data_IF_955285823048
#
_entry.id   IF_955285823048
#
_cell.length_a   1.000
_cell.length_b   1.000
_cell.length_c   1.000
_cell.angle_alpha   90.00
_cell.angle_beta   90.00
_cell.angle_gamma   90.00
#
_symmetry.space_group_name_H-M   'P 1'
#
loop_
_entity.id
_entity.type
_entity.pdbx_description
1 polymer ?
#
# COMPACT_ATOMS: atom_id res chain seq x y z
N UNK A 1 10.95 42.40 -39.18
CA UNK A 1 9.90 42.37 -38.21
C UNK A 1 9.66 40.92 -38.40
N UNK A 2 10.40 40.08 -38.08
CA UNK A 2 9.02 39.10 -37.79
C UNK A 2 8.55 38.71 -36.56
N UNK A 3 6.92 38.64 -36.29
CA UNK A 3 6.22 38.23 -35.78
C UNK A 3 6.43 37.22 -34.99
N UNK A 4 6.90 36.96 -33.95
CA UNK A 4 7.75 35.35 -32.52
C UNK A 4 5.89 35.25 -32.27
N UNK A 5 5.57 34.05 -32.41
CA UNK A 5 4.57 33.50 -31.72
C UNK A 5 4.23 33.00 -30.42
N UNK A 6 3.48 33.48 -29.25
CA UNK A 6 3.36 33.74 -28.15
C UNK A 6 3.39 32.01 -27.95
N UNK A 7 4.25 31.30 -27.11
CA UNK A 7 4.56 30.00 -26.22
C UNK A 7 3.21 29.86 -25.26
N UNK A 8 1.81 29.44 -25.26
CA UNK A 8 1.55 29.35 -24.46
C UNK A 8 1.37 27.68 -23.86
N UNK A 9 2.87 27.22 -22.70
CA UNK A 9 3.22 26.76 -21.80
C UNK A 9 3.58 26.98 -20.05
N UNK A 10 2.50 28.06 -19.89
CA UNK A 10 2.55 28.33 -18.57
C UNK A 10 1.27 28.29 -18.08
N UNK A 11 0.37 27.25 -17.46
CA UNK A 11 -0.87 27.55 -16.77
C UNK A 11 -1.24 25.75 -16.82
N UNK A 12 -0.44 25.10 -15.74
CA UNK A 12 -0.74 23.63 -14.89
C UNK A 12 0.44 23.34 -13.55
N UNK A 13 0.19 24.83 -12.82
CA UNK A 13 1.17 24.26 -11.80
C UNK A 13 0.34 24.44 -10.42
N UNK A 14 -0.68 23.94 -10.56
CA UNK A 14 -1.85 24.14 -9.19
C UNK A 14 -1.83 22.58 -8.22
N UNK A 15 -0.83 23.29 -7.13
CA UNK A 15 -0.96 22.62 -5.88
C UNK A 15 -1.00 20.96 -5.77
N UNK A 16 0.17 20.60 -5.37
CA UNK A 16 0.38 19.29 -4.86
C UNK A 16 0.23 19.90 -3.64
N UNK A 17 -0.64 19.00 -2.76
CA UNK A 17 -0.90 19.51 -1.37
C UNK A 17 0.89 18.69 -0.63
N UNK A 18 1.22 19.46 -0.62
CA UNK A 18 2.66 18.67 0.15
C UNK A 18 2.21 17.81 1.18
N UNK A 19 2.57 16.58 1.50
CA UNK A 19 2.19 15.34 2.43
C UNK A 19 3.64 15.85 3.61
N UNK A 20 3.10 16.59 4.79
CA UNK A 20 3.58 16.96 5.89
C UNK A 20 4.49 15.68 6.74
N UNK A 21 5.84 15.76 6.27
CA UNK A 21 6.52 14.84 6.87
C UNK A 21 5.99 15.20 8.59
N UNK A 22 6.16 13.63 9.17
CA UNK A 22 5.39 13.71 10.54
C UNK A 22 6.31 13.50 11.51
N UNK A 23 7.14 14.26 12.31
CA UNK A 23 7.91 14.51 13.05
C UNK A 23 7.43 12.66 13.86
N UNK A 24 8.69 12.09 14.20
CA UNK A 24 8.53 10.59 14.71
C UNK A 24 8.89 10.75 15.96
N UNK A 25 8.11 11.30 16.76
CA UNK A 25 7.45 11.28 18.23
C UNK A 25 8.08 9.47 18.54
N UNK A 26 9.10 8.57 19.08
CA UNK A 26 9.13 7.46 19.95
C UNK A 26 8.36 8.18 21.22
N UNK A 27 7.24 7.96 21.12
CA UNK A 27 6.87 8.01 22.36
C UNK A 27 6.55 6.86 23.14
N UNK A 28 7.64 6.55 23.91
CA UNK A 28 7.69 5.33 25.16
C UNK A 28 6.41 5.85 25.97
N UNK A 29 5.40 4.43 26.06
CA UNK A 29 4.69 4.52 26.51
C UNK A 29 3.16 3.66 26.25
N UNK A 30 3.43 2.36 26.77
CA UNK A 30 2.37 1.54 27.21
C UNK A 30 2.08 0.07 26.29
N UNK A 31 2.24 -0.99 27.23
CA UNK A 31 2.27 -2.26 26.13
C UNK A 31 0.90 -2.38 25.36
N UNK A 32 1.37 -2.46 24.12
CA UNK A 32 0.37 -3.03 23.21
C UNK A 32 1.54 -3.52 22.11
N UNK A 33 1.19 -4.87 21.71
CA UNK A 33 1.77 -6.07 20.66
C UNK A 33 2.51 -5.20 19.93
N UNK A 34 3.63 -5.51 19.93
CA UNK A 34 4.82 -4.86 18.77
C UNK A 34 4.64 -6.53 17.43
N UNK A 35 3.43 -7.17 17.60
CA UNK A 35 3.13 -7.90 16.71
C UNK A 35 1.97 -8.30 16.36
N UNK A 36 1.57 -8.87 15.12
CA UNK A 36 0.24 -9.61 14.68
C UNK A 36 0.29 -11.10 14.55
N UNK A 37 -0.41 -11.52 14.43
CA UNK A 37 -0.35 -12.93 13.65
C UNK A 37 -1.12 -13.04 12.47
N UNK A 38 -0.47 -13.31 11.48
CA UNK A 38 -1.07 -13.47 10.13
C UNK A 38 -2.32 -13.99 9.73
N UNK A 39 -3.34 -13.34 9.34
CA UNK A 39 -4.14 -14.57 8.37
C UNK A 39 -3.93 -15.01 7.33
N UNK A 40 -2.95 -15.01 6.90
CA UNK A 40 -3.04 -16.23 5.78
C UNK A 40 -1.86 -17.30 6.00
N UNK A 41 -0.49 -17.09 6.75
CA UNK A 41 0.31 -18.17 6.93
C UNK A 41 0.73 -17.82 8.40
N UNK A 42 -0.27 -17.78 9.30
CA UNK A 42 0.16 -17.79 10.97
C UNK A 42 1.04 -17.46 11.56
N UNK A 43 2.01 -16.98 10.59
CA UNK A 43 3.58 -16.17 11.36
C UNK A 43 3.02 -15.19 12.47
N UNK A 44 4.06 -14.85 13.55
CA UNK A 44 3.93 -13.66 13.91
C UNK A 44 4.65 -12.78 13.73
N UNK A 45 4.14 -11.62 13.24
CA UNK A 45 5.12 -10.66 12.40
C UNK A 45 5.16 -9.34 13.14
N UNK A 46 6.22 -8.57 13.62
CA UNK A 46 6.46 -7.53 14.05
C UNK A 46 5.39 -6.64 13.19
N UNK A 47 5.33 -5.47 13.98
CA UNK A 47 4.73 -4.26 13.43
C UNK A 47 5.64 -3.31 12.73
N UNK A 48 6.86 -3.35 13.36
CA UNK A 48 8.13 -2.32 12.86
C UNK A 48 8.79 -3.19 11.89
N UNK A 49 8.72 -2.25 11.42
CA UNK A 49 9.42 -2.57 9.77
C UNK A 49 10.10 -1.23 9.23
N UNK A 50 11.41 -1.49 8.56
CA UNK A 50 12.13 -0.70 7.56
C UNK A 50 11.39 0.14 6.24
N UNK A 51 11.01 1.49 6.57
CA UNK A 51 10.29 2.36 5.58
C UNK A 51 8.82 2.25 5.70
N UNK A 52 8.43 2.00 6.83
CA UNK A 52 7.15 1.97 6.92
C UNK A 52 6.33 2.32 8.91
N UNK A 53 5.87 3.37 9.05
CA UNK A 53 5.49 3.19 10.70
C UNK A 53 4.18 2.33 10.83
N UNK A 54 3.12 1.94 9.89
CA UNK A 54 2.27 1.36 9.84
C UNK A 54 2.37 0.08 8.94
N UNK A 55 3.11 -0.96 9.51
CA UNK A 55 2.73 -2.17 8.69
C UNK A 55 1.32 -2.67 8.81
N UNK A 56 1.16 -3.14 8.07
CA UNK A 56 -0.31 -3.84 7.78
C UNK A 56 -0.41 -5.50 6.99
N UNK A 57 0.50 -5.67 6.72
CA UNK A 57 0.66 -6.95 5.58
C UNK A 57 2.21 -7.83 6.53
N UNK A 58 1.86 -9.08 5.82
CA UNK A 58 2.71 -10.11 6.70
C UNK A 58 4.31 -10.09 5.71
N UNK A 59 5.30 -9.77 5.87
CA UNK A 59 6.28 -9.64 4.90
C UNK A 59 6.53 -10.86 3.80
N UNK A 60 6.23 -12.35 4.25
CA UNK A 60 6.16 -13.54 4.04
C UNK A 60 5.24 -13.90 2.77
N UNK A 61 3.84 -13.92 2.83
CA UNK A 61 2.83 -13.99 2.48
C UNK A 61 2.32 -12.94 2.29
N UNK A 62 2.34 -11.08 1.89
CA UNK A 62 1.97 -10.39 1.57
C UNK A 62 0.35 -10.37 1.92
N UNK A 63 -0.26 -11.13 2.50
CA UNK A 63 -1.53 -11.05 3.28
C UNK A 63 -1.52 -9.89 4.30
N UNK A 64 -2.41 -9.27 3.96
CA UNK A 64 -2.65 -7.90 5.04
C UNK A 64 -4.34 -8.00 5.35
N UNK A 65 -5.11 -7.28 6.67
CA UNK A 65 -6.04 -7.54 7.83
C UNK A 65 -7.38 -6.29 7.54
N UNK A 66 -8.30 -6.01 6.79
CA UNK A 66 -8.75 -4.78 6.82
C UNK A 66 -9.07 -4.26 7.90
N UNK A 67 -8.57 -3.82 8.62
CA UNK A 67 -8.51 -3.10 9.78
C UNK A 67 -8.41 -1.38 9.60
N UNK A 68 -8.05 -0.86 8.63
CA UNK A 68 -7.64 0.72 8.35
C UNK A 68 -9.05 0.89 7.24
N UNK A 69 -9.67 2.22 7.88
CA UNK A 69 -10.55 2.84 7.15
C UNK A 69 -10.52 4.08 6.10
N UNK A 70 -9.57 4.95 6.49
CA UNK A 70 -9.15 5.96 5.78
C UNK A 70 -8.07 6.58 5.60
N UNK A 71 -8.02 6.56 7.03
CA UNK A 71 -6.05 6.89 7.59
C UNK A 71 -5.33 5.79 7.77
N UNK A 72 -4.23 5.24 6.95
CA UNK A 72 -3.28 4.11 7.51
C UNK A 72 -2.99 4.32 9.24
N UNK A 73 -3.45 3.24 9.22
CA UNK A 73 -2.69 3.21 10.75
C UNK A 73 -3.99 3.49 11.94
N UNK A 74 -5.39 4.11 11.39
CA UNK A 74 -6.37 4.61 12.02
C UNK A 74 -7.19 3.39 12.78
N UNK A 75 -6.73 1.94 11.96
CA UNK A 75 -7.60 0.48 12.85
C UNK A 75 -9.00 0.62 12.71
N UNK A 76 -9.76 1.95 12.36
CA UNK A 76 -11.46 1.62 12.73
C UNK A 76 -12.15 1.27 11.80
N UNK A 77 -11.39 0.24 11.12
CA UNK A 77 -12.75 -0.47 10.05
C UNK A 77 -13.22 -1.36 10.50
N UNK A 78 -14.64 -1.92 10.22
CA UNK A 78 -15.22 -2.88 11.22
C UNK A 78 -15.12 -4.34 10.41
N UNK A 79 -14.85 -4.18 9.00
CA UNK A 79 -15.15 -5.23 8.35
C UNK A 79 -14.03 -7.10 9.14
N UNK A 80 -12.64 -6.37 9.25
CA UNK A 80 -11.57 -6.80 9.68
C UNK A 80 -11.37 -8.31 9.03
N UNK A 81 -12.41 -8.36 7.77
CA UNK A 81 -11.67 -9.62 6.52
C UNK A 81 -9.92 -9.69 5.85
N UNK A 82 -9.50 -10.91 5.51
CA UNK A 82 -8.34 -10.46 4.92
C UNK A 82 -8.08 -9.64 3.95
N UNK A 83 -7.22 -9.20 3.35
CA UNK A 83 -7.25 -8.49 2.39
C UNK A 83 -5.55 -9.31 1.55
N UNK A 84 -6.43 -9.97 0.20
CA UNK A 84 -5.35 -10.42 -0.51
C UNK A 84 -4.33 -9.51 -1.11
N UNK A 85 -3.31 -9.69 -1.47
CA UNK A 85 -2.19 -9.06 -2.48
C UNK A 85 -2.64 -8.97 -3.75
N UNK A 86 -3.11 -7.93 -4.23
CA UNK A 86 -3.75 -8.08 -6.01
C UNK A 86 -2.53 -7.87 -6.92
N UNK A 87 -1.91 -7.04 -7.05
CA UNK A 87 -0.89 -6.53 -7.65
C UNK A 87 0.14 -5.29 -7.27
N UNK A 88 1.03 -5.15 -7.95
CA UNK A 88 1.85 -3.94 -7.30
C UNK A 88 2.14 -2.67 -8.23
N UNK A 89 2.39 -1.39 -7.17
CA UNK A 89 2.01 0.03 -7.95
C UNK A 89 3.94 0.74 -7.46
N UNK A 90 4.21 1.56 -8.50
CA UNK A 90 5.00 2.10 -8.07
C UNK A 90 4.93 3.67 -8.72
N UNK A 91 5.04 4.56 -7.68
CA UNK A 91 4.90 6.12 -7.49
C UNK A 91 5.93 6.64 -8.19
N UNK A 92 5.56 8.14 -8.18
CA UNK A 92 6.34 9.01 -9.00
C UNK A 92 7.72 9.73 -8.38
N UNK A 93 7.54 9.24 -6.90
CA UNK A 93 8.47 9.54 -5.84
C UNK A 93 9.65 8.06 -5.80
N UNK A 94 9.26 6.92 -6.39
CA UNK A 94 10.18 6.12 -6.30
C UNK A 94 9.78 5.15 -5.16
N UNK A 95 8.35 5.35 -4.51
CA UNK A 95 7.96 4.55 -3.46
C UNK A 95 7.41 3.49 -4.11
N UNK A 96 7.71 2.21 -4.00
CA UNK A 96 6.47 0.92 -4.04
C UNK A 96 5.34 0.61 -2.81
N UNK A 97 4.17 0.32 -3.61
CA UNK A 97 3.10 -0.52 -2.90
C UNK A 97 2.41 -1.30 -3.16
N UNK A 98 1.98 -2.21 -2.52
CA UNK A 98 1.12 -3.21 -2.50
C UNK A 98 -0.38 -2.74 -2.50
N UNK A 99 -1.27 -3.23 -3.27
CA UNK A 99 -2.46 -3.22 -3.55
C UNK A 99 -3.14 -4.37 -3.16
N UNK A 100 -4.06 -4.13 -2.09
CA UNK A 100 -4.52 -5.41 -1.02
C UNK A 100 -6.08 -5.14 -1.68
N UNK A 101 -7.18 -5.84 -1.87
CA UNK A 101 -8.08 -6.45 -1.86
C UNK A 101 -8.69 -7.07 -0.53
N UNK A 102 -10.04 -6.13 0.12
CA UNK A 102 -11.00 -6.94 0.96
C UNK A 102 -11.40 -7.95 0.17
N UNK A 103 -11.50 -9.75 0.68
CA UNK A 103 -12.09 -10.61 0.22
C UNK A 103 -13.43 -10.41 0.60
N UNK A 104 -14.00 -10.00 1.38
CA UNK A 104 -15.15 -9.44 2.07
C UNK A 104 -16.12 -8.40 1.24
N UNK A 105 -15.94 -7.04 1.43
CA UNK A 105 -15.98 -6.48 0.86
C UNK A 105 -15.57 -5.55 -0.26
N UNK A 106 -14.55 -5.81 -1.03
CA UNK A 106 -13.89 -5.76 -1.92
C UNK A 106 -13.64 -4.52 -1.96
N UNK A 107 -13.11 -3.48 -0.69
CA UNK A 107 -12.28 -2.31 -0.78
C UNK A 107 -10.86 -2.50 -1.23
N UNK A 108 -9.96 -1.40 -1.85
CA UNK A 108 -9.10 -1.57 -1.72
C UNK A 108 -7.59 -0.85 -0.76
N UNK A 109 -6.72 -1.08 -0.50
CA UNK A 109 -5.94 -0.25 0.15
C UNK A 109 -4.75 -0.34 -0.68
N UNK A 110 -3.52 0.63 -0.12
CA UNK A 110 -2.23 1.04 -0.78
C UNK A 110 -1.64 0.87 0.16
N UNK A 111 -0.66 -0.58 0.61
CA UNK A 111 0.02 -0.53 1.65
C UNK A 111 1.75 -0.50 1.06
N UNK A 112 2.81 0.50 1.77
CA UNK A 112 4.09 0.36 0.98
C UNK A 112 4.67 -0.69 1.79
N UNK A 113 5.49 -1.15 0.53
CA UNK A 113 6.28 -2.46 0.51
C UNK A 113 7.44 -1.74 1.63
N UNK A 114 7.84 -2.76 2.72
CA UNK A 114 8.64 -2.47 3.64
C UNK A 114 10.25 -3.04 3.52
N UNK A 115 10.99 -2.83 3.84
CA UNK A 115 12.52 -3.08 3.32
C UNK A 115 12.24 -4.79 3.79
N UNK A 116 12.11 -5.46 4.47
CA UNK A 116 12.20 -6.36 5.37
C UNK A 116 11.01 -7.69 4.37
N UNK A 117 10.37 -6.82 3.46
CA UNK A 117 9.86 -8.08 2.65
C UNK A 117 10.01 -8.70 1.82
N UNK A 118 9.72 -10.15 1.95
CA UNK A 118 10.12 -11.20 0.64
C UNK A 118 10.61 -10.83 -0.36
N UNK A 119 11.36 -10.89 -1.26
CA UNK A 119 11.60 -10.26 -2.42
C UNK A 119 10.93 -11.68 -3.32
N UNK A 120 11.26 -12.37 -3.09
CA UNK A 120 10.40 -13.69 -4.09
C UNK A 120 8.83 -13.45 -3.70
N UNK A 121 8.45 -13.60 -2.96
CA UNK A 121 6.89 -13.26 -2.80
C UNK A 121 6.49 -11.75 -3.52
N UNK A 122 7.23 -10.52 -3.82
CA UNK A 122 6.93 -9.20 -4.60
C UNK A 122 7.52 -10.00 -5.45
N UNK A 123 8.21 -10.83 -6.16
CA UNK A 123 8.63 -10.81 -7.59
C UNK A 123 7.20 -11.98 -7.86
N UNK A 124 7.12 -13.28 -7.64
CA UNK A 124 5.72 -13.92 -7.55
C UNK A 124 4.16 -12.79 -8.08
N UNK A 125 4.12 -11.88 -7.21
CA UNK A 125 2.81 -10.74 -7.31
C UNK A 125 3.33 -9.93 -8.52
N UNK A 126 4.28 -9.33 -9.19
CA UNK A 126 4.43 -8.48 -10.09
C UNK A 126 4.55 -9.46 -11.39
N UNK A 127 4.51 -10.72 -11.35
CA UNK A 127 4.54 -12.08 -12.38
C UNK A 127 3.18 -12.66 -12.64
N UNK A 128 2.13 -12.57 -11.70
CA UNK A 128 0.76 -12.61 -11.30
C UNK A 128 -0.05 -12.54 -12.93
N UNK A 129 0.06 -11.62 -13.39
CA UNK A 129 -0.69 -11.39 -14.39
C UNK A 129 -0.15 -12.40 -15.52
N UNK A 130 0.91 -12.35 -16.02
CA UNK A 130 1.87 -13.57 -16.89
C UNK A 130 1.44 -15.24 -16.84
N UNK A 131 1.01 -15.57 -15.25
CA UNK A 131 0.46 -16.94 -14.91
C UNK A 131 -0.92 -17.19 -15.07
N UNK A 132 -1.52 -16.04 -14.85
CA UNK A 132 -3.01 -16.16 -14.75
C UNK A 132 -3.98 -14.88 -15.71
N UNK A 133 -4.31 -14.88 -16.84
CA UNK A 133 -4.78 -14.03 -17.68
C UNK A 133 -6.21 -14.11 -17.58
N UNK A 134 -6.87 -14.93 -16.69
CA UNK A 134 -8.15 -14.62 -16.34
C UNK A 134 -8.16 -13.24 -14.67
N UNK A 135 -6.76 -12.97 -14.45
CA UNK A 135 -6.68 -11.94 -13.42
C UNK A 135 -7.25 -10.75 -13.84
N UNK A 136 -6.87 -10.09 -15.26
CA UNK A 136 -6.93 -8.68 -15.67
C UNK A 136 -8.65 -8.47 -15.44
N UNK A 137 -9.78 -9.39 -15.65
CA UNK A 137 -11.08 -8.86 -15.60
C UNK A 137 -11.42 -8.72 -13.95
N UNK A 138 -10.82 -9.28 -13.29
CA UNK A 138 -10.56 -9.43 -11.73
C UNK A 138 -10.29 -7.68 -10.93
N UNK A 139 -9.41 -7.60 -11.66
CA UNK A 139 -8.83 -6.16 -11.73
C UNK A 139 -9.03 -4.69 -12.07
N UNK A 140 -10.46 -5.02 -12.87
CA UNK A 140 -10.95 -4.09 -13.46
C UNK A 140 -11.80 -3.27 -12.22
N UNK A 141 -10.87 -1.89 -11.71
CA UNK A 141 -11.66 -1.48 -10.43
C UNK A 141 -13.14 -0.78 -11.15
N UNK A 142 -14.28 -1.22 -10.66
CA UNK A 142 -15.42 -0.77 -11.16
C UNK A 142 -15.40 0.83 -10.78
N UNK A 143 -15.94 1.68 -11.65
CA UNK A 143 -16.06 3.19 -11.34
C UNK A 143 -16.74 3.91 -10.67
#
# INVERSE_FOLDING_TARGET
MPRRAKNTRRRARGARRPQRYKDVLHSQGGHRGHAFRCAGCRLEVSVDAPGTTHRNHCPTCLVSLHVDRRVPGDRAADCRARMEALCMSARPDGEWMIIHRCVSCGELSANRIAGDDNPLALVRLALKPLRDPGIAPRMRLAP
#
